data_IF_705394852409
#
_entry.id   IF_705394852409
#
_cell.length_a   1.000
_cell.length_b   1.000
_cell.length_c   1.000
_cell.angle_alpha   90.00
_cell.angle_beta   90.00
_cell.angle_gamma   90.00
#
_symmetry.space_group_name_H-M   'P 1'
#
loop_
_entity.id
_entity.type
_entity.pdbx_description
1 polymer ?
#
# COMPACT_ATOMS: atom_id res chain seq x y z
N UNK A 1 3.67 -3.56 20.44
CA UNK A 1 4.21 -3.23 19.52
C UNK A 1 3.68 -4.26 18.37
N UNK A 2 3.24 -4.11 16.60
CA UNK A 2 2.50 -4.60 16.24
C UNK A 2 3.94 -5.68 15.82
N UNK A 3 3.24 -7.02 15.12
CA UNK A 3 4.23 -7.71 14.74
C UNK A 3 3.93 -7.95 13.03
N UNK A 4 5.20 -8.32 11.96
CA UNK A 4 5.94 -8.08 10.86
C UNK A 4 4.85 -8.78 9.93
N UNK A 5 3.70 -9.44 10.53
CA UNK A 5 2.28 -10.35 9.88
C UNK A 5 1.32 -8.63 10.08
N UNK A 6 1.03 -7.98 11.36
CA UNK A 6 0.00 -7.26 11.12
C UNK A 6 0.65 -5.88 9.96
N UNK A 7 1.67 -5.74 9.99
CA UNK A 7 2.49 -4.47 8.76
C UNK A 7 2.06 -5.36 7.44
N UNK A 8 2.58 -6.48 6.89
CA UNK A 8 2.68 -7.38 6.15
C UNK A 8 0.68 -7.40 5.65
N UNK A 9 0.20 -7.35 6.67
CA UNK A 9 -1.99 -7.05 6.24
C UNK A 9 -1.97 -5.86 5.74
N UNK A 10 -1.76 -4.55 6.51
CA UNK A 10 -1.82 -3.37 6.40
C UNK A 10 -1.38 -3.41 4.97
N UNK A 11 -0.35 -3.11 4.38
CA UNK A 11 0.32 -3.26 2.78
C UNK A 11 -0.56 -4.09 1.96
N UNK A 12 -1.02 -5.14 2.64
CA UNK A 12 -1.97 -5.98 1.46
C UNK A 12 -3.11 -5.00 1.66
N UNK A 13 -4.40 -4.72 2.43
CA UNK A 13 -4.98 -4.11 2.72
C UNK A 13 -5.06 -2.78 1.50
N UNK A 14 -4.30 -2.03 1.77
CA UNK A 14 -3.70 -1.11 0.97
C UNK A 14 -3.93 -1.33 -0.61
N UNK A 15 -2.95 -2.46 -1.00
CA UNK A 15 -2.87 -2.73 -1.98
C UNK A 15 -3.90 -3.38 -3.22
N UNK A 16 -4.73 -3.98 -2.12
CA UNK A 16 -6.11 -4.44 -2.59
C UNK A 16 -7.55 -3.40 -2.88
N UNK A 17 -7.10 -2.21 -1.95
CA UNK A 17 -7.93 -0.95 -1.77
C UNK A 17 -7.50 -0.18 -2.81
N UNK A 18 -6.39 -0.05 -3.53
CA UNK A 18 -5.70 0.34 -4.85
C UNK A 18 -6.19 -0.31 -6.34
N UNK A 19 -6.45 -1.80 -5.95
CA UNK A 19 -6.52 -2.48 -7.34
C UNK A 19 -7.77 -2.32 -7.17
N UNK A 20 -9.21 -2.15 -6.14
CA UNK A 20 -10.09 -2.10 -6.49
C UNK A 20 -10.97 -0.72 -7.27
N UNK A 21 -10.14 0.09 -6.57
CA UNK A 21 -10.51 1.76 -6.81
C UNK A 21 -9.93 2.04 -8.39
N UNK A 22 -8.60 1.09 -8.78
CA UNK A 22 -8.52 1.58 -9.86
C UNK A 22 -8.77 0.70 -11.33
N UNK A 23 -10.34 -0.32 -10.42
CA UNK A 23 -10.41 -1.09 -11.85
C UNK A 23 -11.85 -0.37 -11.68
N UNK A 24 -12.52 0.46 -10.72
CA UNK A 24 -13.46 1.15 -11.04
C UNK A 24 -13.49 2.59 -11.61
N UNK A 25 -12.31 2.78 -11.95
CA UNK A 25 -12.11 4.49 -12.45
C UNK A 25 -11.13 3.96 -13.83
N UNK A 26 -11.10 5.06 -14.73
CA UNK A 26 -10.42 5.46 -15.75
C UNK A 26 -9.57 6.45 -15.83
N UNK A 27 -8.56 6.82 -17.09
CA UNK A 27 -7.82 8.02 -16.72
C UNK A 27 -8.46 9.42 -16.53
N UNK A 28 -9.55 9.59 -17.35
CA UNK A 28 -10.30 10.97 -17.28
C UNK A 28 -10.96 11.22 -15.86
N UNK A 29 -11.72 10.32 -15.35
CA UNK A 29 -12.10 10.09 -13.79
C UNK A 29 -10.67 10.15 -12.78
N UNK A 30 -10.05 9.40 -12.87
CA UNK A 30 -8.88 9.67 -12.19
C UNK A 30 -8.23 11.01 -11.39
N UNK A 31 -7.89 11.17 -13.11
CA UNK A 31 -7.42 13.55 -13.01
C UNK A 31 -8.33 14.07 -12.62
N UNK A 32 -9.83 13.74 -12.75
CA UNK A 32 -10.91 14.91 -12.74
C UNK A 32 -10.96 14.66 -10.77
N UNK A 33 -10.67 13.93 -10.40
CA UNK A 33 -11.23 13.37 -9.37
C UNK A 33 -9.76 13.80 -7.76
N UNK A 34 -9.69 14.58 -7.15
CA UNK A 34 -9.10 15.54 -6.34
C UNK A 34 -8.96 14.61 -5.41
N UNK A 35 -10.38 14.25 -4.66
CA UNK A 35 -10.24 12.53 -3.85
C UNK A 35 -9.66 11.50 -3.64
N UNK A 36 -10.14 11.01 -4.75
CA UNK A 36 -9.75 9.71 -5.64
C UNK A 36 -8.29 9.47 -5.47
N UNK A 37 -7.51 10.91 -6.39
CA UNK A 37 -6.31 11.07 -6.22
C UNK A 37 -5.06 11.19 -4.95
N UNK A 38 -5.71 12.19 -3.65
CA UNK A 38 -5.06 11.76 -2.55
C UNK A 38 -5.80 10.78 -1.87
N UNK A 39 -6.63 9.84 -1.96
CA UNK A 39 -6.93 8.00 -1.34
C UNK A 39 -5.71 7.50 -1.61
N UNK A 40 -5.00 7.84 -3.49
CA UNK A 40 -4.20 6.90 -3.77
C UNK A 40 -3.15 6.85 -3.49
N UNK A 41 -2.38 8.45 -3.34
CA UNK A 41 -1.32 8.93 -2.12
C UNK A 41 -1.28 8.08 -1.04
N UNK A 42 -2.48 8.47 -0.17
CA UNK A 42 -2.52 7.94 0.94
C UNK A 42 -2.29 6.56 1.04
N UNK A 43 -2.63 5.71 0.35
CA UNK A 43 -2.36 4.19 0.37
C UNK A 43 -1.22 4.21 0.20
N UNK A 44 0.02 4.44 -0.65
CA UNK A 44 1.01 4.20 -1.03
C UNK A 44 1.75 4.87 0.53
N UNK A 45 1.47 6.05 0.71
CA UNK A 45 1.75 6.85 2.26
C UNK A 45 2.00 5.58 2.98
N UNK A 46 0.91 4.72 3.05
CA UNK A 46 0.54 3.87 4.48
C UNK A 46 1.55 2.45 4.11
N UNK A 47 1.70 2.20 2.89
CA UNK A 47 2.31 1.07 2.07
C UNK A 47 4.00 1.11 2.89
N UNK A 48 4.15 2.29 2.30
CA UNK A 48 5.79 2.67 2.70
C UNK A 48 6.23 3.10 4.23
N UNK A 49 5.38 3.61 5.40
CA UNK A 49 5.06 3.49 6.71
C UNK A 49 5.57 2.39 7.23
N UNK A 50 4.14 1.50 7.27
CA UNK A 50 4.18 0.23 6.86
C UNK A 50 5.56 -0.81 6.73
N UNK A 51 5.85 -0.29 5.56
CA UNK A 51 7.29 -1.24 5.06
C UNK A 51 8.45 -0.70 6.08
N UNK A 52 8.58 0.49 6.35
CA UNK A 52 9.63 0.75 7.30
C UNK A 52 9.49 0.35 8.77
N UNK A 53 8.51 -0.18 9.39
CA UNK A 53 8.14 -0.47 10.51
C UNK A 53 8.74 -2.53 10.39
N UNK A 54 9.02 -2.64 9.63
CA UNK A 54 8.99 -4.42 9.46
C UNK A 54 10.44 -4.58 10.14
N UNK A 55 10.61 -5.57 10.68
CA UNK A 55 12.18 -6.30 11.66
C UNK A 55 13.19 -5.93 10.26
N UNK A 56 13.88 -5.91 10.86
CA UNK A 56 15.58 -5.62 9.94
C UNK A 56 15.52 -7.61 9.34
N UNK A 57 14.87 -8.42 10.76
CA UNK A 57 15.15 -9.85 10.12
C UNK A 57 14.17 -10.01 9.17
N UNK A 58 13.47 -9.49 9.53
CA UNK A 58 12.20 -9.59 7.83
C UNK A 58 12.95 -9.52 6.97
N UNK A 59 12.85 -8.26 6.49
CA UNK A 59 14.07 -7.55 5.27
C UNK A 59 14.80 -8.58 5.22
N UNK A 60 15.86 -8.88 5.76
CA UNK A 60 16.80 -9.96 5.53
C UNK A 60 16.71 -11.27 4.81
N UNK A 61 15.48 -11.76 5.65
CA UNK A 61 15.08 -13.17 5.66
C UNK A 61 14.32 -12.88 4.04
N UNK A 62 13.70 -12.21 3.44
CA UNK A 62 12.49 -11.51 2.44
C UNK A 62 13.28 -10.68 1.62
N UNK A 63 14.64 -10.40 0.86
CA UNK A 63 15.33 -9.32 0.78
C UNK A 63 14.90 -9.29 -1.05
N UNK A 64 14.71 -10.17 -1.85
CA UNK A 64 14.62 -10.18 -2.89
C UNK A 64 12.90 -10.59 -3.19
N UNK A 65 12.33 -10.04 -4.61
CA UNK A 65 11.19 -10.64 -4.85
C UNK A 65 11.28 -12.20 -5.84
N UNK A 66 10.70 -12.99 -5.27
CA UNK A 66 10.30 -14.38 -6.07
C UNK A 66 9.98 -13.94 -8.00
#
# INVERSE_FOLDING_TARGET
>A
MKSDIDYIKHIYDEILFLREEFNKTNKDNFLSNNVLKRAFVRSVEIIGEASNKLSDPFKKKYSEPE
#
